data_IF_501240015089
#
_entry.id   IF_501240015089
#
_cell.length_a   1.000
_cell.length_b   1.000
_cell.length_c   1.000
_cell.angle_alpha   90.00
_cell.angle_beta   90.00
_cell.angle_gamma   90.00
#
_symmetry.space_group_name_H-M   'P 1'
#
loop_
_entity.id
_entity.type
_entity.pdbx_description
1 polymer ?
#
# COMPACT_ATOMS: atom_id res chain seq x y z
N UNK A 1 -31.63 -34.26 -11.21
CA UNK A 1 -29.92 -34.06 -11.40
C UNK A 1 -29.28 -33.74 -12.03
N UNK A 2 -28.88 -31.97 -11.67
CA UNK A 2 -27.86 -31.15 -12.29
C UNK A 2 -27.29 -30.09 -11.13
N UNK A 3 -25.66 -30.82 -10.87
CA UNK A 3 -24.88 -30.13 -10.22
C UNK A 3 -24.68 -28.58 -10.17
N UNK A 4 -24.81 -28.07 -8.76
CA UNK A 4 -24.36 -26.49 -8.66
C UNK A 4 -22.83 -26.55 -9.23
N UNK A 5 -22.76 -25.67 -9.58
CA UNK A 5 -21.21 -25.44 -10.33
C UNK A 5 -20.47 -25.21 -8.75
N UNK A 6 -19.46 -26.19 -8.99
CA UNK A 6 -18.41 -25.97 -7.85
C UNK A 6 -17.86 -24.53 -7.37
N UNK A 7 -18.69 -23.79 -6.28
CA UNK A 7 -16.91 -22.40 -5.74
C UNK A 7 -15.85 -22.87 -5.95
N UNK A 8 -14.97 -22.83 -6.73
CA UNK A 8 -13.48 -22.54 -6.52
C UNK A 8 -13.18 -22.86 -4.68
N UNK A 9 -12.57 -23.87 -4.49
CA UNK A 9 -12.70 -24.07 -3.18
C UNK A 9 -10.99 -23.35 -3.03
N UNK A 10 -10.81 -21.83 -2.18
CA UNK A 10 -9.43 -21.79 -2.29
C UNK A 10 -8.78 -22.49 -1.44
N UNK A 11 -7.99 -22.94 -2.05
CA UNK A 11 -6.88 -23.49 -0.76
C UNK A 11 -5.64 -23.32 -0.51
N UNK A 12 -5.05 -23.13 1.00
CA UNK A 12 -4.22 -22.80 1.25
C UNK A 12 -2.90 -23.97 0.00
N UNK A 13 -3.16 -24.27 -0.15
CA UNK A 13 -2.05 -25.44 -1.09
C UNK A 13 -0.55 -26.01 0.21
N UNK A 14 0.47 -25.52 -0.34
CA UNK A 14 1.48 -25.58 0.51
C UNK A 14 1.65 -24.89 2.11
N UNK A 15 0.94 -24.37 1.94
CA UNK A 15 1.24 -22.96 2.71
C UNK A 15 0.23 -23.22 4.06
N UNK A 16 1.24 -22.67 5.57
CA UNK A 16 0.25 -22.91 6.27
C UNK A 16 -1.06 -22.07 7.00
N UNK A 17 -0.77 -20.92 5.97
CA UNK A 17 -1.22 -19.85 6.19
C UNK A 17 -2.06 -19.24 5.17
N UNK A 18 -3.34 -18.67 4.86
CA UNK A 18 -3.45 -17.89 3.59
C UNK A 18 -2.58 -16.22 3.25
N UNK A 19 -2.46 -15.98 4.84
CA UNK A 19 -1.94 -14.85 4.79
C UNK A 19 -0.46 -14.62 3.96
N UNK A 20 0.11 -15.86 4.27
CA UNK A 20 1.86 -16.25 3.66
C UNK A 20 1.47 -16.40 2.24
N UNK A 21 0.55 -17.57 1.94
CA UNK A 21 -0.12 -17.85 0.83
C UNK A 21 -0.11 -16.41 -0.12
N UNK A 22 -0.97 -15.45 0.51
CA UNK A 22 -1.20 -14.11 -0.24
C UNK A 22 -0.34 -13.14 -0.40
N UNK A 23 0.85 -13.49 0.49
CA UNK A 23 2.19 -12.50 0.35
C UNK A 23 3.29 -12.81 -0.57
N UNK A 24 3.10 -14.15 -0.81
CA UNK A 24 4.02 -15.12 -1.76
C UNK A 24 3.34 -14.97 -3.39
N UNK A 25 2.06 -14.76 -2.88
CA UNK A 25 1.18 -14.73 -4.35
C UNK A 25 1.68 -13.18 -5.15
N UNK A 26 2.20 -12.18 -4.29
CA UNK A 26 2.76 -10.45 -4.50
C UNK A 26 3.13 -10.56 -5.79
N UNK A 27 4.36 -11.60 -6.54
CA UNK A 27 4.77 -11.23 -8.04
C UNK A 27 3.92 -11.74 -8.77
N UNK A 28 3.14 -12.72 -8.89
CA UNK A 28 2.22 -13.04 -9.99
C UNK A 28 1.13 -12.37 -10.35
N UNK A 29 0.40 -11.63 -8.99
CA UNK A 29 -0.11 -10.59 -8.96
C UNK A 29 -0.45 -9.41 -9.68
N UNK A 30 1.64 -9.08 -8.98
CA UNK A 30 1.91 -7.80 -9.79
C UNK A 30 2.03 -8.15 -11.58
N UNK A 31 2.57 -8.77 -12.21
CA UNK A 31 2.92 -9.50 -13.29
C UNK A 31 1.61 -9.30 -13.83
N UNK A 32 0.01 -9.97 -13.31
CA UNK A 32 -0.74 -10.10 -14.05
C UNK A 32 -1.79 -8.37 -14.36
N UNK A 33 -1.58 -7.51 -13.04
CA UNK A 33 -2.09 -6.22 -12.97
C UNK A 33 -1.25 -5.26 -13.78
N UNK A 34 -0.10 -5.57 -13.99
CA UNK A 34 0.94 -4.87 -14.69
C UNK A 34 0.88 -4.92 -16.10
N UNK A 35 0.72 -6.21 -16.50
CA UNK A 35 1.06 -6.76 -18.05
C UNK A 35 -0.01 -6.02 -18.88
N UNK A 36 -1.36 -5.84 -18.51
CA UNK A 36 -2.57 -5.27 -19.10
C UNK A 36 -1.95 -3.97 -19.14
N UNK A 37 -1.81 -3.20 -18.22
CA UNK A 37 -1.67 -1.53 -17.90
C UNK A 37 -0.62 -1.30 -18.96
N UNK A 38 1.01 -2.28 -18.50
CA UNK A 38 1.62 -1.68 -19.72
C UNK A 38 1.80 -1.80 -21.17
N UNK A 39 1.10 -3.24 -21.33
CA UNK A 39 0.79 -3.80 -23.24
C UNK A 39 0.30 -2.44 -23.66
N UNK A 40 -1.38 -1.56 -22.84
CA UNK A 40 -1.81 -0.25 -23.73
C UNK A 40 -0.94 0.72 -23.90
N UNK A 41 -0.67 1.29 -22.82
CA UNK A 41 0.75 2.38 -22.48
C UNK A 41 1.54 2.50 -23.71
N UNK A 42 2.19 1.59 -23.89
CA UNK A 42 3.06 0.84 -25.04
C UNK A 42 2.70 1.26 -26.22
N UNK A 43 1.25 0.96 -26.38
CA UNK A 43 1.17 1.43 -27.98
C UNK A 43 0.51 2.17 -28.16
N UNK A 44 0.84 2.77 -27.31
CA UNK A 44 -0.03 4.80 -27.25
C UNK A 44 -1.77 4.52 -26.76
N UNK A 45 -1.85 3.12 -26.64
CA UNK A 45 -2.79 2.85 -26.46
C UNK A 45 -3.80 2.82 -25.06
N UNK A 46 -4.82 3.38 -24.99
CA UNK A 46 -5.73 3.80 -23.44
C UNK A 46 -5.98 2.47 -23.52
N UNK A 47 -6.11 1.61 -22.44
CA UNK A 47 -6.01 0.59 -22.42
C UNK A 47 -7.95 0.28 -22.03
N UNK A 48 -8.82 -0.24 -22.54
CA UNK A 48 -10.29 0.01 -22.38
C UNK A 48 -10.29 -0.04 -21.23
N UNK A 49 -9.76 -0.44 -20.19
CA UNK A 49 -9.99 -0.29 -18.42
C UNK A 49 -9.06 1.09 -18.32
N UNK A 50 -8.28 1.86 -18.48
CA UNK A 50 -7.56 2.85 -18.50
C UNK A 50 -7.89 3.89 -18.52
N UNK A 51 -8.37 4.01 -20.37
CA UNK A 51 -7.79 4.79 -21.40
C UNK A 51 -9.19 5.13 -22.11
N UNK A 52 -10.05 5.19 -22.16
CA UNK A 52 -11.17 6.38 -22.99
C UNK A 52 -11.51 7.22 -21.89
N UNK A 53 -10.74 7.30 -20.64
CA UNK A 53 -10.76 8.30 -19.54
C UNK A 53 -10.02 9.37 -20.25
N UNK A 54 -10.65 10.50 -20.38
CA UNK A 54 -10.14 11.44 -20.58
C UNK A 54 -9.82 12.12 -18.83
N UNK A 55 -9.39 11.79 -17.88
CA UNK A 55 -9.30 11.93 -16.63
C UNK A 55 -8.42 13.39 -16.86
N UNK A 56 -7.66 13.37 -17.25
CA UNK A 56 -7.01 14.72 -17.44
C UNK A 56 -7.54 15.95 -17.61
N UNK A 57 -9.26 15.81 -17.67
CA UNK A 57 -9.84 17.30 -17.62
C UNK A 57 -10.21 17.56 -15.93
N UNK A 58 -9.97 16.90 -15.08
CA UNK A 58 -10.61 17.01 -14.13
C UNK A 58 -9.50 17.96 -13.22
N UNK A 59 -9.58 18.70 -12.15
CA UNK A 59 -9.25 19.78 -11.98
C UNK A 59 -8.46 19.27 -10.33
N UNK A 60 -8.98 18.04 -10.01
CA UNK A 60 -8.48 17.96 -8.53
C UNK A 60 -8.77 16.67 -8.59
N UNK A 61 -7.75 16.00 -7.67
CA UNK A 61 -8.20 13.89 -7.54
C UNK A 61 -8.76 13.87 -5.62
N UNK A 62 -9.60 13.51 -5.67
CA UNK A 62 -10.17 12.62 -4.19
C UNK A 62 -9.83 11.39 -4.50
N UNK A 63 -9.45 10.74 -3.27
CA UNK A 63 -9.44 9.24 -3.15
C UNK A 63 -9.96 8.86 -1.78
N UNK A 64 -10.86 7.95 -1.91
CA UNK A 64 -11.37 7.84 -0.50
C UNK A 64 -11.34 6.29 0.06
N UNK A 65 -11.50 5.74 0.94
CA UNK A 65 -10.47 4.56 0.85
C UNK A 65 -10.93 4.29 2.92
N UNK A 66 -10.41 3.18 3.11
CA UNK A 66 -10.15 2.53 4.39
C UNK A 66 -8.83 1.77 5.13
N UNK A 67 -8.68 1.84 5.73
CA UNK A 67 -7.57 1.07 6.55
C UNK A 67 -6.48 1.27 5.08
N UNK A 68 -5.93 -0.04 5.07
CA UNK A 68 -4.86 -0.19 3.88
C UNK A 68 -5.11 0.12 2.71
N UNK A 69 -6.27 -0.20 1.91
CA UNK A 69 -6.28 0.72 0.73
C UNK A 69 -6.65 2.62 1.12
N UNK A 70 -6.46 2.97 2.15
CA UNK A 70 -6.14 4.41 2.32
C UNK A 70 -4.91 4.95 2.41
N UNK A 71 -3.80 3.74 2.74
CA UNK A 71 -2.45 3.88 2.96
C UNK A 71 -2.14 3.29 0.96
N UNK A 72 -2.52 3.02 0.23
CA UNK A 72 -2.56 3.27 -0.80
C UNK A 72 -2.69 4.05 -1.75
N UNK A 73 -3.66 4.82 -1.38
CA UNK A 73 -4.45 6.36 -1.92
C UNK A 73 -2.83 7.45 -1.79
N UNK A 74 -2.44 7.15 -0.26
CA UNK A 74 -1.22 7.95 -0.13
C UNK A 74 -0.49 7.94 -1.05
N UNK A 75 0.11 6.69 -1.00
CA UNK A 75 1.52 6.10 -2.01
C UNK A 75 0.80 6.81 -3.38
N UNK A 76 -0.36 6.41 -4.06
CA UNK A 76 -0.81 6.60 -5.24
C UNK A 76 -0.49 8.90 -5.16
N UNK A 77 -1.27 9.22 -4.03
CA UNK A 77 -1.04 10.79 -4.38
C UNK A 77 0.39 11.31 -4.24
N UNK A 78 1.35 10.63 -3.69
CA UNK A 78 2.56 11.16 -4.14
C UNK A 78 3.11 11.28 -5.58
N UNK A 79 2.40 10.36 -6.36
CA UNK A 79 3.09 9.80 -7.30
C UNK A 79 2.42 10.75 -8.80
N UNK A 80 0.88 10.85 -8.55
CA UNK A 80 0.23 11.68 -8.96
C UNK A 80 0.23 13.10 -8.95
N UNK A 81 0.67 13.47 -7.56
CA UNK A 81 0.85 15.08 -7.51
C UNK A 81 2.21 15.51 -8.69
N UNK A 82 3.32 14.29 -8.45
CA UNK A 82 4.55 14.71 -8.92
C UNK A 82 4.32 14.41 -10.59
N UNK A 83 3.92 13.76 -11.21
CA UNK A 83 3.92 13.45 -12.53
C UNK A 83 2.36 13.88 -13.08
N UNK A 84 1.29 14.25 -12.60
CA UNK A 84 0.27 14.64 -13.50
C UNK A 84 0.11 15.96 -13.12
N UNK A 85 1.12 16.92 -11.85
CA UNK A 85 0.56 18.18 -11.51
C UNK A 85 -0.55 18.53 -10.82
N UNK A 86 -1.78 17.44 -10.51
CA UNK A 86 -2.81 17.77 -9.91
C UNK A 86 -3.14 17.47 -8.62
N UNK A 87 -3.56 18.22 -8.02
CA UNK A 87 -4.08 18.48 -6.37
C UNK A 87 -4.55 16.69 -6.30
N UNK A 88 -4.44 16.67 -5.31
CA UNK A 88 -4.46 15.25 -4.67
C UNK A 88 -5.29 15.15 -3.16
N UNK A 89 -6.23 14.80 -2.82
CA UNK A 89 -6.73 14.78 -1.48
C UNK A 89 -6.67 13.70 -0.95
N UNK A 90 -6.52 12.87 -0.19
CA UNK A 90 -6.53 11.06 0.28
C UNK A 90 -7.56 11.51 1.73
N UNK A 91 -8.77 10.86 1.31
CA UNK A 91 -9.47 11.10 3.28
C UNK A 91 -9.91 9.50 3.13
N UNK A 92 -9.97 9.63 4.87
CA UNK A 92 -10.38 8.30 5.26
C UNK A 92 -12.09 8.20 5.05
N UNK A 93 -12.93 7.51 4.58
CA UNK A 93 -14.07 7.52 3.81
C UNK A 93 -15.02 7.56 5.22
N UNK A 94 -14.59 7.22 6.23
CA UNK A 94 -15.40 7.09 7.71
C UNK A 94 -15.31 8.43 8.07
N UNK A 95 -14.97 9.14 7.74
CA UNK A 95 -14.90 11.09 8.38
C UNK A 95 -15.17 11.75 6.95
N UNK A 96 -15.14 11.42 6.19
CA UNK A 96 -15.70 12.43 4.83
C UNK A 96 -16.80 12.69 4.57
N UNK A 97 -17.79 11.62 5.65
CA UNK A 97 -19.06 11.81 5.26
C UNK A 97 -19.43 13.00 6.19
N UNK A 98 -18.80 13.56 7.64
CA UNK A 98 -19.22 14.33 8.41
C UNK A 98 -18.51 15.81 7.95
N UNK A 99 -17.87 15.89 6.72
CA UNK A 99 -17.27 16.88 6.21
C UNK A 99 -17.75 18.09 5.31
N UNK A 100 -18.41 19.44 5.17
CA UNK A 100 -18.31 19.69 3.94
C UNK A 100 -17.06 19.78 3.10
N UNK A 101 -17.10 18.48 2.37
CA UNK A 101 -16.30 18.10 1.52
C UNK A 101 -16.13 19.07 0.04
N UNK A 102 -15.18 19.56 -0.30
CA UNK A 102 -14.96 20.14 -1.56
C UNK A 102 -15.21 19.51 -2.78
N UNK A 103 -16.19 18.49 -3.08
CA UNK A 103 -16.28 17.52 -4.33
C UNK A 103 -17.53 18.74 -5.16
N UNK A 104 -16.61 18.68 -6.10
CA UNK A 104 -18.04 19.53 -8.21
C UNK A 104 -17.48 18.91 -8.76
N UNK A 105 -18.37 19.03 -9.90
CA UNK A 105 -18.30 18.12 -11.39
C UNK A 105 -16.77 18.21 -11.79
N UNK A 106 -15.82 18.57 -11.48
CA UNK A 106 -14.37 19.22 -11.75
C UNK A 106 -13.45 18.20 -10.41
N UNK A 107 -14.24 17.28 -9.89
CA UNK A 107 -13.60 16.50 -8.81
C UNK A 107 -13.22 15.10 -9.96
N UNK A 108 -11.89 14.34 -9.85
CA UNK A 108 -12.24 13.06 -10.25
C UNK A 108 -11.95 12.25 -8.40
N UNK A 109 -13.11 11.49 -8.69
CA UNK A 109 -13.38 10.67 -7.16
C UNK A 109 -12.41 8.95 -7.66
N UNK A 110 -11.71 8.68 -6.91
CA UNK A 110 -10.92 7.60 -6.69
C UNK A 110 -11.34 6.69 -5.58
N UNK A 111 -12.19 5.28 -5.74
CA UNK A 111 -12.87 4.61 -4.53
C UNK A 111 -12.11 3.19 -4.57
N UNK A 112 -11.39 3.15 -3.61
CA UNK A 112 -10.45 2.12 -3.28
C UNK A 112 -11.28 1.10 -2.50
N UNK A 113 -11.69 -0.27 -2.48
CA UNK A 113 -11.78 -1.21 -1.61
C UNK A 113 -11.69 -2.30 -2.79
N UNK A 114 -11.08 -3.30 -1.52
CA UNK A 114 -10.38 -5.08 -2.01
C UNK A 114 -12.10 -5.47 -2.03
N UNK A 115 -12.97 -5.20 -1.29
CA UNK A 115 -13.77 -6.19 -1.37
C UNK A 115 -15.05 -5.59 -2.19
N UNK A 116 -14.82 -4.18 -2.34
CA UNK A 116 -16.01 -3.16 -3.02
C UNK A 116 -17.01 -3.28 -2.12
N UNK A 117 -17.23 -3.54 -0.78
CA UNK A 117 -18.29 -3.62 -0.08
C UNK A 117 -17.99 -2.99 1.01
N UNK A 118 -17.28 -2.15 1.36
CA UNK A 118 -16.86 -1.42 2.72
C UNK A 118 -17.92 -0.33 3.12
N UNK A 119 -18.57 -0.39 3.49
CA UNK A 119 -19.81 0.42 4.43
C UNK A 119 -19.45 1.43 4.07
N UNK A 120 -18.56 1.77 5.02
CA UNK A 120 -17.95 3.48 4.89
C UNK A 120 -17.43 4.04 3.60
N UNK A 121 -17.20 3.54 2.83
CA UNK A 121 -16.84 3.89 1.50
C UNK A 121 -17.62 4.09 0.38
N UNK A 122 -18.63 3.19 0.82
CA UNK A 122 -19.49 2.95 -0.81
C UNK A 122 -20.64 4.18 0.26
N UNK A 123 -20.50 4.25 1.76
CA UNK A 123 -21.78 6.00 2.28
C UNK A 123 -20.70 7.66 1.24
N UNK A 124 -19.16 7.44 1.79
CA UNK A 124 -18.62 8.26 0.94
C UNK A 124 -18.62 8.19 -0.47
N UNK A 125 -18.76 7.14 -1.18
CA UNK A 125 -18.90 7.41 -2.67
C UNK A 125 -20.03 7.88 -3.45
N UNK A 126 -20.90 7.30 -2.38
CA UNK A 126 -22.72 7.78 -3.08
C UNK A 126 -22.55 9.38 -2.50
N UNK A 127 -21.85 10.63 -1.16
CA UNK A 127 -21.93 11.59 -0.99
C UNK A 127 -20.95 12.13 -2.17
N UNK A 128 -19.66 11.65 -2.17
CA UNK A 128 -19.14 12.92 -3.73
C UNK A 128 -20.26 12.80 -5.28
N UNK A 129 -21.10 11.51 -5.27
CA UNK A 129 -21.62 11.54 -6.40
C UNK A 129 -22.81 12.26 -6.44
N UNK A 130 -23.20 12.51 -5.62
CA UNK A 130 -24.17 13.44 -5.03
C UNK A 130 -24.20 14.45 -5.41
N UNK A 131 -22.68 15.08 -4.57
CA UNK A 131 -22.02 16.25 -5.04
C UNK A 131 -21.36 16.34 -6.84
N UNK A 132 -21.72 15.49 -7.76
CA UNK A 132 -21.41 15.46 -9.15
C UNK A 132 -19.91 15.11 -9.38
N UNK A 133 -19.31 14.84 -8.11
CA UNK A 133 -17.69 13.69 -8.51
C UNK A 133 -17.84 12.76 -9.15
N UNK A 134 -17.07 12.93 -10.34
CA UNK A 134 -16.27 11.26 -11.14
C UNK A 134 -16.15 10.34 -10.73
N UNK A 135 -16.59 9.38 -10.33
CA UNK A 135 -16.11 7.90 -10.05
C UNK A 135 -16.02 7.13 -10.63
N UNK A 136 -14.40 6.78 -10.29
CA UNK A 136 -13.44 6.07 -10.45
C UNK A 136 -13.55 4.74 -9.08
N UNK A 137 -14.30 3.66 -9.31
CA UNK A 137 -13.33 2.41 -8.57
C UNK A 137 -12.38 1.97 -8.59
N UNK A 138 -11.83 1.66 -7.46
CA UNK A 138 -10.61 0.42 -7.70
C UNK A 138 -10.71 -0.89 -6.57
N UNK A 139 -10.89 -1.70 -7.86
CA UNK A 139 -12.03 -3.04 -6.45
C UNK A 139 -11.27 -4.49 -6.95
N UNK A 140 -11.20 -5.60 -6.46
CA UNK A 140 -10.85 -6.76 -6.84
C UNK A 140 -12.26 -7.43 -7.06
N UNK A 141 -13.17 -7.07 -7.43
CA UNK A 141 -14.37 -8.00 -6.84
C UNK A 141 -15.38 -7.24 -7.94
N UNK A 142 -15.46 -7.53 -9.58
CA UNK A 142 -15.96 -6.85 -10.51
C UNK A 142 -17.34 -6.70 -10.45
N UNK A 143 -18.17 -7.57 -9.59
CA UNK A 143 -19.20 -7.32 -9.52
C UNK A 143 -20.10 -6.74 -8.11
N UNK A 144 -19.22 -6.04 -7.60
CA UNK A 144 -19.30 -5.99 -5.86
C UNK A 144 -20.04 -4.28 -6.08
N UNK A 145 -20.88 -3.66 -4.85
CA UNK A 145 -21.90 -2.92 -4.52
C UNK A 145 -21.02 -1.18 -5.27
N UNK A 146 -20.33 -0.88 -5.13
CA UNK A 146 -18.93 -0.33 -5.54
C UNK A 146 -18.68 -0.21 -6.61
N UNK A 147 -18.35 -1.50 -6.96
CA UNK A 147 -18.15 -1.80 -8.66
C UNK A 147 -19.35 -1.15 -9.47
N UNK A 148 -20.62 -1.45 -8.90
CA UNK A 148 -21.75 -1.47 -10.47
C UNK A 148 -22.62 0.07 -9.73
N UNK A 149 -22.00 1.02 -9.10
CA UNK A 149 -22.58 2.12 -8.66
C UNK A 149 -21.70 3.06 -9.05
N UNK A 150 -20.39 3.15 -9.66
CA UNK A 150 -19.09 3.38 -9.91
C UNK A 150 -19.77 4.14 -11.77
N UNK A 151 -18.83 5.17 -12.15
CA UNK A 151 -19.18 5.76 -13.55
C UNK A 151 -17.64 4.63 -14.15
N UNK A 152 -17.11 4.39 -13.67
CA UNK A 152 -15.65 3.41 -14.00
C UNK A 152 -15.09 2.46 -13.00
N UNK A 153 -14.97 1.30 -14.11
CA UNK A 153 -14.56 0.23 -12.86
C UNK A 153 -12.86 0.15 -13.27
N UNK A 154 -11.82 -0.01 -12.28
CA UNK A 154 -10.68 -0.70 -12.19
C UNK A 154 -10.63 -1.67 -11.77
N UNK A 155 -10.10 -2.95 -12.02
CA UNK A 155 -10.27 -4.37 -11.29
C UNK A 155 -8.95 -4.55 -11.03
N UNK A 156 -8.92 -4.67 -9.94
CA UNK A 156 -7.12 -5.30 -9.15
C UNK A 156 -7.41 -6.55 -9.36
N UNK A 157 -7.09 -7.12 -10.58
CA UNK A 157 -6.49 -8.62 -10.87
C UNK A 157 -6.12 -9.63 -9.75
N UNK A 158 -6.23 -9.07 -8.24
CA UNK A 158 -4.88 -9.74 -7.11
C UNK A 158 -5.91 -11.40 -6.74
N UNK A 159 -6.77 -11.51 -7.64
CA UNK A 159 -7.86 -12.84 -7.11
C UNK A 159 -8.15 -12.79 -5.72
N UNK A 160 -8.39 -14.11 -5.31
CA UNK A 160 -9.14 -14.10 -4.00
C UNK A 160 -8.38 -13.59 -2.74
N UNK A 161 -8.44 -13.26 -1.86
CA UNK A 161 -7.71 -13.02 -0.58
C UNK A 161 -8.62 -13.08 0.35
N UNK A 162 -8.15 -13.95 1.21
CA UNK A 162 -8.91 -14.57 2.14
C UNK A 162 -8.62 -14.35 3.54
N UNK A 163 -6.92 -14.24 3.71
CA UNK A 163 -6.71 -13.30 5.28
C UNK A 163 -7.32 -12.50 5.71
N UNK A 164 -7.34 -11.88 6.38
CA UNK A 164 -8.37 -10.57 6.79
C UNK A 164 -7.71 -9.49 6.80
N UNK A 165 -6.14 -9.26 6.96
CA UNK A 165 -5.01 -8.69 7.08
C UNK A 165 -4.56 -8.51 5.42
N UNK A 166 -4.93 -7.29 4.68
CA UNK A 166 -4.88 -6.94 3.25
C UNK A 166 -3.23 -7.35 2.82
N UNK A 167 -2.74 -7.90 2.25
CA UNK A 167 -1.44 -8.32 1.43
C UNK A 167 -1.17 -8.00 -0.31
N UNK A 168 -1.68 -9.07 -0.70
CA UNK A 168 -1.46 -8.88 -2.38
C UNK A 168 -2.38 -7.91 -2.78
N UNK A 169 -4.06 -7.61 -2.00
CA UNK A 169 -4.44 -6.66 -2.52
C UNK A 169 -3.73 -4.79 -2.58
N UNK A 170 -2.87 -4.96 -1.79
CA UNK A 170 -2.68 -3.34 -1.61
C UNK A 170 -1.23 -3.48 -2.75
N UNK A 171 -0.77 -4.57 -3.11
CA UNK A 171 0.34 -4.42 -4.15
C UNK A 171 -0.36 -4.06 -5.24
N UNK A 172 -1.37 -4.62 -5.64
CA UNK A 172 -2.24 -4.39 -7.15
C UNK A 172 -3.30 -2.98 -6.98
N UNK A 173 -3.42 -2.98 -5.80
CA UNK A 173 -3.98 -1.44 -5.41
C UNK A 173 -2.10 -0.18 -6.00
N UNK A 174 -1.09 -0.63 -5.42
CA UNK A 174 -0.49 0.15 -5.79
C UNK A 174 0.11 -0.08 -7.34
N UNK A 175 0.37 -1.00 -8.18
CA UNK A 175 0.19 -1.17 -9.40
C UNK A 175 -0.68 -0.51 -10.26
N UNK A 176 -1.88 -0.87 -9.76
CA UNK A 176 -2.93 0.41 -10.66
C UNK A 176 -3.34 1.51 -10.20
N UNK A 177 -2.35 2.44 -8.93
CA UNK A 177 -2.52 3.69 -9.00
C UNK A 177 -1.26 4.61 -9.77
N UNK A 178 -0.12 3.68 -9.55
CA UNK A 178 1.18 4.18 -10.81
C UNK A 178 0.78 3.95 -12.33
N UNK A 179 -0.01 3.13 -12.79
CA UNK A 179 -0.54 3.33 -14.09
C UNK A 179 -1.93 3.77 -14.11
N UNK A 180 -2.25 4.47 -13.21
CA UNK A 180 -3.64 5.49 -13.78
C UNK A 180 -2.77 6.93 -13.41
N UNK A 181 -1.88 6.47 -12.42
CA UNK A 181 -0.84 8.33 -12.26
C UNK A 181 -0.14 8.42 -13.72
N UNK A 182 0.36 7.60 -14.22
CA UNK A 182 1.13 7.79 -15.54
C UNK A 182 0.10 8.38 -16.41
N UNK A 183 -1.13 7.45 -16.76
CA UNK A 183 -2.18 7.89 -17.92
C UNK A 183 -2.71 9.40 -17.36
N UNK A 184 -2.84 9.64 -16.04
CA UNK A 184 -3.41 10.87 -15.73
C UNK A 184 -2.21 12.18 -16.05
N UNK A 185 -0.96 11.63 -16.08
CA UNK A 185 -0.17 12.85 -16.54
C UNK A 185 0.20 12.41 -18.01
N UNK A 186 -0.43 11.87 -18.87
CA UNK A 186 -0.05 11.84 -19.98
C UNK A 186 -1.26 12.36 -20.61
N UNK A 187 -2.27 12.61 -20.57
CA UNK A 187 -3.82 12.75 -20.27
C UNK A 187 -3.56 14.05 -20.30
N UNK A 188 -2.97 14.65 -19.62
CA UNK A 188 -2.75 16.04 -18.95
C UNK A 188 -1.64 16.56 -20.19
N UNK A 189 -0.77 15.63 -20.52
CA UNK A 189 0.29 16.49 -21.63
C UNK A 189 1.58 16.67 -20.44
N UNK A 190 1.38 16.22 -19.44
CA UNK A 190 2.47 16.14 -18.88
C UNK A 190 3.99 15.17 -18.62
N UNK A 191 3.35 14.16 -19.44
CA UNK A 191 4.16 12.97 -19.60
C UNK A 191 4.68 12.67 -20.91
N UNK A 192 5.01 12.84 -21.87
CA UNK A 192 5.43 12.44 -23.44
C UNK A 192 5.34 10.22 -23.03
N UNK A 193 5.14 10.19 -23.84
CA UNK A 193 5.26 8.85 -24.38
C UNK A 193 7.00 8.33 -23.94
N UNK A 194 7.63 8.73 -24.79
CA UNK A 194 9.13 8.23 -24.75
C UNK A 194 9.68 8.54 -23.16
N UNK A 195 9.17 9.30 -22.27
CA UNK A 195 9.42 9.79 -20.82
C UNK A 195 8.71 8.87 -19.81
N UNK A 196 7.87 8.09 -20.26
CA UNK A 196 7.37 6.96 -19.86
C UNK A 196 7.86 5.73 -19.48
N UNK A 197 8.73 5.31 -21.22
CA UNK A 197 9.21 4.55 -21.07
C UNK A 197 10.21 3.86 -19.75
N UNK A 198 10.97 5.32 -18.82
CA UNK A 198 11.60 4.37 -18.08
C UNK A 198 10.49 3.97 -16.98
N UNK A 199 9.73 4.50 -16.46
CA UNK A 199 8.26 4.09 -15.51
C UNK A 199 8.17 2.70 -15.68
N UNK A 200 7.83 2.11 -17.24
CA UNK A 200 7.37 0.94 -17.45
C UNK A 200 8.42 0.00 -17.17
N UNK A 201 9.79 0.50 -17.57
CA UNK A 201 10.77 -0.85 -18.11
C UNK A 201 11.05 -0.90 -15.96
N UNK A 202 11.48 0.09 -15.40
CA UNK A 202 11.08 0.09 -13.78
C UNK A 202 9.90 -0.87 -13.18
N UNK A 203 9.04 -0.83 -13.59
CA UNK A 203 7.56 -1.59 -13.04
C UNK A 203 7.60 -3.22 -13.42
N UNK A 204 8.07 -3.11 -15.18
CA UNK A 204 8.07 -4.36 -15.71
C UNK A 204 9.09 -4.91 -14.61
N UNK A 205 10.60 -4.36 -13.68
CA UNK A 205 11.08 -5.62 -13.20
C UNK A 205 10.28 -5.70 -11.73
N UNK A 206 9.49 -5.05 -11.28
CA UNK A 206 9.23 -5.19 -9.43
C UNK A 206 8.88 -6.13 -8.66
N UNK A 207 8.12 -7.12 -10.22
CA UNK A 207 7.87 -8.63 -9.75
C UNK A 207 9.15 -9.43 -9.47
N UNK A 208 10.30 -9.18 -10.05
CA UNK A 208 11.18 -9.95 -10.01
C UNK A 208 11.68 -9.85 -8.64
N UNK A 209 11.80 -8.18 -8.17
CA UNK A 209 12.55 -7.59 -7.42
C UNK A 209 11.99 -7.75 -6.04
N UNK A 210 10.50 -8.20 -5.79
CA UNK A 210 9.38 -8.94 -5.04
C UNK A 210 9.92 -10.39 -4.58
N UNK A 211 10.21 -11.06 -5.41
CA UNK A 211 10.53 -12.60 -5.39
C UNK A 211 12.02 -12.37 -4.99
N UNK A 212 12.99 -11.35 -5.14
CA UNK A 212 14.65 -11.72 -4.39
C UNK A 212 14.24 -11.45 -2.97
N UNK A 213 13.32 -10.61 -2.63
CA UNK A 213 12.93 -10.06 -0.94
C UNK A 213 11.63 -11.11 -0.43
N UNK A 214 11.06 -12.20 -1.37
CA UNK A 214 10.57 -12.56 -0.68
C UNK A 214 11.28 -14.21 -0.32
N UNK A 215 12.41 -14.44 -1.01
CA UNK A 215 13.34 -15.63 -0.82
C UNK A 215 14.26 -14.92 0.31
N UNK A 216 14.53 -14.04 0.68
CA UNK A 216 14.88 -13.53 2.33
C UNK A 216 13.99 -13.76 3.65
N UNK A 217 12.99 -14.81 3.53
CA UNK A 217 12.08 -14.77 4.46
C UNK A 217 12.74 -14.95 5.66
N UNK A 218 13.56 -15.94 5.83
CA UNK A 218 14.41 -16.80 6.69
C UNK A 218 15.22 -15.46 7.79
N UNK A 219 15.40 -14.98 7.15
CA UNK A 219 16.51 -13.13 7.85
C UNK A 219 15.28 -12.83 8.39
N UNK A 220 14.16 -12.33 7.74
CA UNK A 220 12.99 -11.73 8.21
C UNK A 220 12.34 -12.26 9.61
N UNK A 221 12.15 -13.92 9.84
CA UNK A 221 11.88 -14.44 10.56
C UNK A 221 12.80 -14.49 11.71
N UNK A 222 14.09 -14.33 11.62
CA UNK A 222 15.17 -14.04 12.80
C UNK A 222 14.36 -12.77 13.78
N UNK A 223 14.06 -11.78 13.27
CA UNK A 223 14.17 -10.28 13.31
C UNK A 223 12.69 -10.12 14.51
N UNK A 224 11.80 -11.38 13.51
CA UNK A 224 10.43 -11.49 14.06
C UNK A 224 10.60 -12.19 15.35
N UNK A 225 11.16 -12.93 15.77
CA UNK A 225 11.82 -13.79 16.77
C UNK A 225 12.10 -12.77 18.07
N UNK A 226 13.03 -11.76 18.07
CA UNK A 226 13.05 -10.29 18.99
C UNK A 226 12.10 -9.63 18.97
N UNK A 227 11.39 -9.01 18.01
CA UNK A 227 10.30 -8.30 18.20
C UNK A 227 8.79 -8.75 18.47
N UNK A 228 8.65 -10.42 18.69
CA UNK A 228 7.58 -10.84 19.54
C UNK A 228 7.38 -10.59 20.75
N UNK A 229 8.60 -10.60 21.84
CA UNK A 229 9.01 -9.76 22.76
C UNK A 229 8.39 -9.00 23.53
N UNK A 230 8.17 -8.11 22.78
CA UNK A 230 7.72 -6.53 23.09
C UNK A 230 6.19 -6.03 22.99
N UNK A 231 5.63 -4.71 23.40
CA UNK A 231 4.32 -4.91 23.66
C UNK A 231 4.16 -3.33 22.70
N UNK A 232 5.26 -2.74 22.25
CA UNK A 232 5.65 -1.32 21.86
C UNK A 232 6.11 -1.50 20.42
N UNK A 233 5.94 -0.83 19.26
CA UNK A 233 6.98 -0.76 18.33
C UNK A 233 6.51 0.27 17.37
N UNK A 234 7.27 0.88 17.20
CA UNK A 234 7.47 2.64 16.47
C UNK A 234 7.92 2.36 14.86
N UNK A 235 6.80 2.74 13.88
CA UNK A 235 7.13 3.02 12.18
C UNK A 235 7.93 4.30 11.70
N UNK A 236 8.73 4.13 11.27
CA UNK A 236 9.43 5.91 10.82
C UNK A 236 9.93 5.63 9.39
N UNK A 237 9.16 6.76 8.71
CA UNK A 237 9.57 7.10 7.55
C UNK A 237 9.52 8.51 6.88
N UNK A 238 10.40 8.94 6.05
CA UNK A 238 9.95 10.51 5.45
C UNK A 238 9.14 10.43 4.22
N UNK A 239 8.40 11.01 3.83
CA UNK A 239 8.02 11.46 2.31
C UNK A 239 6.86 9.63 1.68
N UNK A 240 7.39 9.11 1.11
CA UNK A 240 6.37 7.99 0.24
C UNK A 240 6.69 7.03 1.38
N UNK A 241 7.94 7.25 2.34
CA UNK A 241 8.33 5.65 3.27
C UNK A 241 7.54 5.88 4.43
N UNK A 242 6.64 7.53 4.77
CA UNK A 242 6.10 7.33 6.29
C UNK A 242 4.34 6.78 5.43
N UNK A 243 4.10 6.83 4.44
CA UNK A 243 2.97 6.37 3.90
C UNK A 243 3.03 4.60 3.77
N UNK A 244 4.07 4.01 3.83
CA UNK A 244 4.72 2.90 4.17
C UNK A 244 5.17 2.51 5.15
N UNK A 245 5.23 3.06 6.11
CA UNK A 245 5.26 2.81 7.49
C UNK A 245 4.29 3.08 8.00
N UNK A 246 3.25 3.94 7.75
CA UNK A 246 1.78 3.77 8.38
C UNK A 246 1.24 1.86 7.74
N UNK A 247 1.40 1.70 6.60
CA UNK A 247 1.10 -0.02 6.45
C UNK A 247 1.69 -0.64 7.13
N UNK A 248 2.75 -0.72 7.26
CA UNK A 248 3.90 -1.89 7.67
C UNK A 248 3.53 -2.22 9.61
N UNK A 249 2.81 -0.78 9.90
CA UNK A 249 2.20 -0.80 11.52
C UNK A 249 1.34 -1.36 11.94
N UNK A 250 0.18 -0.80 10.77
CA UNK A 250 -1.31 -1.53 10.72
C UNK A 250 -1.20 -2.91 10.16
N UNK A 251 0.03 -3.66 9.52
CA UNK A 251 0.22 -4.69 9.45
C UNK A 251 0.42 -5.46 10.92
N UNK A 252 1.59 -5.01 11.59
CA UNK A 252 2.11 -5.23 12.92
C UNK A 252 0.86 -4.85 14.08
N UNK A 253 -0.10 -3.92 14.39
CA UNK A 253 -1.42 -4.19 14.97
C UNK A 253 -2.25 -5.02 14.76
N UNK A 254 -2.39 -5.28 13.32
CA UNK A 254 -3.92 -6.42 12.75
C UNK A 254 -2.85 -7.82 13.44
N UNK A 255 -2.03 -8.70 12.84
CA UNK A 255 -1.72 -10.00 13.02
C UNK A 255 -1.15 -10.18 14.48
N UNK A 256 -0.54 -8.97 15.40
CA UNK A 256 0.56 -9.72 16.65
C UNK A 256 -0.32 -9.24 18.18
N UNK A 257 -1.12 -8.20 17.89
CA UNK A 257 -1.40 -7.11 18.66
C UNK A 257 -0.57 -6.16 19.77
N UNK A 258 0.59 -6.09 18.72
CA UNK A 258 1.64 -5.01 19.57
C UNK A 258 1.21 -3.79 19.34
N UNK A 259 1.17 -2.81 20.12
CA UNK A 259 1.16 -1.49 19.59
C UNK A 259 1.73 -0.81 18.92
N UNK A 260 1.89 -1.01 17.70
CA UNK A 260 2.65 -0.32 16.64
C UNK A 260 2.24 0.91 16.55
N UNK A 261 2.71 1.97 15.91
CA UNK A 261 2.53 3.09 15.85
C UNK A 261 3.47 3.97 14.82
N UNK A 262 2.64 4.72 13.56
CA UNK A 262 3.75 5.02 12.38
C UNK A 262 3.79 6.64 12.40
N UNK A 263 4.83 7.33 12.59
CA UNK A 263 5.03 8.17 12.40
C UNK A 263 5.67 8.61 11.67
N UNK A 264 5.36 10.15 10.58
CA UNK A 264 6.76 10.67 9.83
C UNK A 264 7.75 11.22 10.68
N UNK A 265 8.88 10.68 10.52
CA UNK A 265 10.09 10.70 11.29
C UNK A 265 10.72 11.88 11.45
N UNK A 266 10.25 12.80 10.55
CA UNK A 266 10.22 14.57 11.39
C UNK A 266 9.57 14.71 12.33
N UNK A 267 8.14 14.59 12.27
CA UNK A 267 7.08 14.68 13.03
C UNK A 267 7.52 14.11 14.57
N UNK A 268 8.39 12.72 14.66
CA UNK A 268 8.44 12.11 16.05
C UNK A 268 9.36 12.63 17.03
N UNK A 269 10.16 14.02 16.61
CA UNK A 269 10.81 14.42 17.76
C UNK A 269 10.32 15.38 18.73
N UNK A 270 9.16 15.73 17.69
CA UNK A 270 8.19 16.79 18.16
C UNK A 270 6.70 16.61 19.46
N UNK A 271 7.50 15.19 20.09
CA UNK A 271 6.17 14.90 21.22
C UNK A 271 6.87 13.39 21.34
N UNK A 272 6.98 12.36 20.63
CA UNK A 272 6.71 10.81 20.24
C UNK A 272 8.25 10.09 20.83
N UNK A 273 8.88 11.17 20.65
CA UNK A 273 10.34 10.37 21.28
C UNK A 273 10.82 10.25 22.32
N UNK A 274 9.74 11.01 23.52
CA UNK A 274 10.05 10.73 24.69
C UNK A 274 9.34 9.31 24.91
N UNK A 275 8.63 8.40 24.17
CA UNK A 275 8.27 6.91 24.58
C UNK A 275 9.24 6.24 24.30
N UNK A 276 10.91 6.54 23.72
CA UNK A 276 11.72 5.82 23.24
C UNK A 276 12.71 5.53 24.61
N UNK A 277 12.84 4.50 25.20
CA UNK A 277 13.58 3.74 26.14
C UNK A 277 14.60 2.62 25.46
N UNK A 278 14.95 2.03 26.31
CA UNK A 278 16.45 0.67 25.98
C UNK A 278 15.02 -0.71 25.69
N UNK A 279 15.73 -1.13 24.41
CA UNK A 279 15.10 -2.28 24.50
C UNK A 279 13.93 -2.00 23.18
N UNK A 280 13.21 -0.82 22.81
CA UNK A 280 12.29 -0.32 22.34
C UNK A 280 12.30 -0.69 20.64
N UNK A 281 11.85 -1.56 19.77
CA UNK A 281 12.39 -1.52 18.54
C UNK A 281 11.43 -0.09 17.79
N UNK A 282 12.14 0.07 16.79
CA UNK A 282 12.35 1.04 15.45
C UNK A 282 12.29 0.60 14.17
N UNK A 283 11.22 0.05 13.58
CA UNK A 283 11.21 -0.07 11.98
C UNK A 283 11.16 1.34 11.19
N UNK A 284 12.24 1.11 10.17
CA UNK A 284 12.82 2.26 9.80
C UNK A 284 12.94 2.25 8.40
N UNK A 285 11.97 3.50 7.52
CA UNK A 285 12.13 3.59 6.31
C UNK A 285 13.28 4.02 6.06
N UNK A 286 13.87 4.12 4.99
CA UNK A 286 14.88 5.07 4.44
C UNK A 286 15.38 4.67 2.66
N UNK A 287 14.16 4.27 2.11
CA UNK A 287 14.85 4.25 0.77
C UNK A 287 14.63 5.34 -0.19
N UNK A 288 14.01 6.64 0.29
CA UNK A 288 14.20 7.92 -0.27
C UNK A 288 15.12 8.54 -0.69
N UNK A 289 16.16 8.20 -1.44
CA UNK A 289 17.78 9.31 -1.75
C UNK A 289 17.68 10.26 -0.95
N UNK A 290 17.39 11.27 -1.87
CA UNK A 290 17.11 12.38 -1.09
C UNK A 290 16.54 13.23 -0.24
N UNK A 291 16.20 12.06 0.76
CA UNK A 291 15.37 12.18 2.16
C UNK A 291 16.14 11.37 3.29
N UNK A 292 17.24 10.65 2.93
CA UNK A 292 18.12 9.69 3.95
C UNK A 292 18.85 10.12 4.74
N UNK A 293 19.66 11.75 4.17
CA UNK A 293 19.81 12.45 4.87
C UNK A 293 19.34 13.12 5.81
N UNK A 294 18.30 13.23 6.33
CA UNK A 294 17.32 13.72 6.98
C UNK A 294 16.74 12.78 8.28
N UNK A 295 16.87 11.45 7.49
CA UNK A 295 16.00 10.58 8.50
C UNK A 295 17.27 9.87 9.34
N UNK A 296 18.95 9.91 9.05
CA UNK A 296 19.60 9.22 9.52
C UNK A 296 19.72 9.70 10.95
N UNK A 297 19.80 11.46 11.13
CA UNK A 297 19.73 12.18 12.52
C UNK A 297 19.17 11.97 13.76
N UNK A 298 17.36 10.93 12.96
CA UNK A 298 16.60 10.28 13.48
C UNK A 298 16.90 9.22 14.32
N UNK A 299 17.45 8.47 13.21
CA UNK A 299 17.76 6.75 13.62
C UNK A 299 19.01 6.77 14.56
N UNK A 300 20.49 7.62 14.24
CA UNK A 300 21.05 8.10 15.32
C UNK A 300 20.17 8.53 16.94
N UNK A 301 19.41 9.44 16.89
CA UNK A 301 18.76 10.04 18.19
C UNK A 301 18.46 8.52 18.99
N UNK A 302 17.18 8.09 18.28
CA UNK A 302 16.88 6.62 18.58
C UNK A 302 17.88 5.56 19.37
N UNK A 303 18.86 5.52 18.45
CA UNK A 303 19.91 4.39 18.70
C UNK A 303 20.54 4.83 20.39
N UNK A 304 20.75 6.09 20.03
CA UNK A 304 21.57 6.98 21.77
C UNK A 304 20.52 6.93 22.77
N UNK A 305 19.38 6.61 22.67
CA UNK A 305 18.29 6.23 23.65
C UNK A 305 17.59 4.93 23.98
N UNK A 306 19.06 4.07 23.50
CA UNK A 306 18.53 2.41 23.47
C UNK A 306 17.36 2.07 22.90
N UNK A 307 17.37 2.80 22.11
CA UNK A 307 16.20 1.51 20.47
C UNK A 307 17.19 0.65 20.00
N UNK A 308 16.40 -0.02 19.47
CA UNK A 308 17.19 -0.80 18.52
C UNK A 308 16.39 -0.94 16.90
N UNK A 309 16.74 -1.19 15.63
CA UNK A 309 16.75 -0.64 14.50
C UNK A 309 16.57 -1.83 13.58
N UNK A 310 15.05 -2.04 13.15
CA UNK A 310 15.23 -2.37 11.95
C UNK A 310 14.94 -1.06 10.40
N UNK A 311 16.14 -1.62 9.56
CA UNK A 311 16.23 -0.94 8.76
C UNK A 311 15.84 -0.85 7.57
N UNK A 312 14.61 -0.69 6.75
CA UNK A 312 14.52 -0.98 5.53
C UNK A 312 14.91 -0.15 4.10
N UNK A 313 15.84 -0.30 3.84
CA UNK A 313 16.92 0.63 2.95
C UNK A 313 17.02 0.91 1.66
N UNK A 314 16.93 1.75 0.62
CA UNK A 314 17.00 1.73 -0.90
C UNK A 314 18.33 1.32 -0.74
N UNK A 315 18.82 0.90 -2.15
CA UNK A 315 20.14 0.54 -2.63
C UNK A 315 21.20 1.64 -2.14
N UNK A 316 21.13 3.04 -2.25
CA UNK A 316 21.88 3.94 -1.66
C UNK A 316 21.56 4.16 -0.05
N UNK A 317 22.14 3.30 0.20
CA UNK A 317 21.89 3.50 1.95
C UNK A 317 22.61 4.55 2.56
N UNK A 318 23.65 5.47 2.26
CA UNK A 318 24.04 6.56 3.13
C UNK A 318 24.77 5.62 4.25
N UNK A 319 24.64 6.92 5.45
CA UNK A 319 25.08 6.54 6.60
C UNK A 319 23.82 5.61 7.49
N UNK A 320 22.49 5.18 7.06
CA UNK A 320 21.15 5.04 7.21
C UNK A 320 21.63 3.65 7.96
N UNK A 321 22.68 2.66 6.70
CA UNK A 321 22.64 1.25 6.98
C UNK A 321 23.49 1.34 8.58
N UNK A 322 24.34 1.89 8.84
CA UNK A 322 25.19 1.90 10.16
C UNK A 322 24.57 2.24 11.24
N UNK A 323 23.42 2.74 11.22
CA UNK A 323 22.37 2.91 12.15
C UNK A 323 22.07 1.56 13.07
N UNK A 324 22.02 0.66 11.73
CA UNK A 324 20.90 -0.46 12.01
C UNK A 324 21.10 -1.38 12.43
N UNK A 325 20.28 -2.44 13.54
CA UNK A 325 20.68 -3.75 14.12
C UNK A 325 20.15 -4.76 13.49
N UNK A 326 19.39 -4.58 12.72
CA UNK A 326 18.98 -5.16 11.47
C UNK A 326 18.59 -4.78 10.62
N UNK A 327 18.74 -5.14 9.25
CA UNK A 327 18.61 -4.43 7.97
C UNK A 327 17.94 -5.22 6.53
N UNK A 328 17.46 -4.84 6.26
CA UNK A 328 16.93 -5.38 4.11
C UNK A 328 17.45 -4.11 3.17
N UNK A 329 18.14 -4.28 2.21
CA UNK A 329 18.70 -3.41 1.33
C UNK A 329 17.65 -3.81 0.39
N UNK A 330 16.77 -3.08 -0.14
CA UNK A 330 15.81 -3.05 -1.35
C UNK A 330 16.69 -3.29 -2.35
N UNK A 331 16.40 -4.44 -3.60
CA UNK A 331 16.71 -4.02 -5.30
C UNK A 331 16.96 -2.98 -5.52
N UNK A 332 17.42 -2.03 -6.45
CA UNK A 332 17.31 -0.47 -7.52
C UNK A 332 16.02 -0.81 -8.02
N UNK A 333 15.30 0.29 -7.64
CA UNK A 333 14.62 0.53 -8.69
C UNK A 333 14.10 2.44 -8.52
N UNK A 334 13.54 3.28 -9.27
CA UNK A 334 12.67 4.22 -8.73
C UNK A 334 12.44 4.70 -7.57
N UNK A 335 12.76 5.90 -6.80
CA UNK A 335 12.58 6.39 -5.42
C UNK A 335 10.42 6.10 -5.74
N UNK A 336 10.07 6.54 -6.77
CA UNK A 336 8.84 6.56 -6.49
C UNK A 336 7.96 4.75 -6.83
N UNK A 337 8.76 3.90 -6.83
CA UNK A 337 8.32 2.35 -6.63
C UNK A 337 8.91 1.84 -5.68
N UNK A 338 9.64 2.23 -5.22
CA UNK A 338 10.48 1.54 -3.91
C UNK A 338 9.55 1.15 -2.55
N UNK A 339 8.26 1.79 -2.54
CA UNK A 339 6.84 1.32 -2.30
C UNK A 339 6.30 0.18 -2.41
N UNK A 340 6.54 -0.69 -3.38
CA UNK A 340 5.91 -2.02 -3.72
C UNK A 340 7.11 -3.07 -3.01
N UNK A 341 8.45 -2.77 -3.38
CA UNK A 341 9.29 -3.56 -2.73
C UNK A 341 9.46 -3.63 -1.40
N UNK A 342 9.03 -2.35 -0.76
CA UNK A 342 9.08 -1.92 0.89
C UNK A 342 8.54 -2.76 1.52
N UNK A 343 7.08 -2.48 1.12
CA UNK A 343 6.05 -3.47 2.17
C UNK A 343 6.47 -5.40 2.10
N UNK A 344 7.06 -5.21 0.93
CA UNK A 344 7.49 -7.21 1.55
C UNK A 344 7.92 -7.63 3.37
N UNK A 345 9.03 -7.01 3.36
CA UNK A 345 9.77 -7.23 4.75
C UNK A 345 8.80 -6.64 5.52
N UNK A 346 7.82 -5.85 5.47
CA UNK A 346 6.90 -5.25 6.68
C UNK A 346 5.73 -6.28 6.68
N UNK A 347 5.35 -6.86 5.72
CA UNK A 347 4.36 -7.82 5.89
C UNK A 347 4.62 -9.16 6.45
N UNK A 348 6.17 -9.66 6.02
CA UNK A 348 7.07 -10.85 6.41
C UNK A 348 7.14 -10.57 8.26
N UNK A 349 7.32 -9.38 8.60
CA UNK A 349 7.60 -9.44 9.61
C UNK A 349 6.63 -9.21 10.53
N UNK A 350 5.44 -8.66 10.19
CA UNK A 350 3.86 -8.78 11.29
C UNK A 350 3.59 -10.35 10.68
N UNK A 351 3.27 -11.22 9.50
CA UNK A 351 3.41 -12.63 9.63
C UNK A 351 4.14 -13.54 10.30
N UNK A 352 5.79 -13.66 10.90
CA UNK A 352 6.23 -14.43 11.50
C UNK A 352 6.57 -14.08 12.93
N UNK A 353 6.51 -12.20 13.61
CA UNK A 353 6.01 -11.87 14.72
C UNK A 353 4.58 -12.50 14.94
N UNK A 354 3.77 -12.42 14.58
CA UNK A 354 2.46 -13.33 14.74
C UNK A 354 2.06 -14.60 14.83
N UNK A 355 3.09 -15.28 14.72
CA UNK A 355 3.21 -16.76 14.29
C UNK A 355 4.13 -17.18 15.91
N UNK A 356 5.35 -16.30 16.08
CA UNK A 356 6.23 -16.51 16.97
C UNK A 356 4.79 -16.23 18.09
N UNK A 357 4.38 -15.19 18.38
CA UNK A 357 3.43 -14.97 19.44
C UNK A 357 2.05 -15.67 19.40
N UNK A 358 1.89 -17.28 18.75
CA UNK A 358 1.00 -18.06 18.35
C UNK A 358 -0.41 -17.24 18.26
N UNK A 359 0.12 -16.60 17.53
CA UNK A 359 -1.75 -15.08 17.03
C UNK A 359 -2.58 -16.35 15.86
N UNK A 360 -3.50 -16.29 15.68
CA UNK A 360 -4.09 -16.69 14.12
C UNK A 360 -3.89 -15.27 13.14
N UNK A 361 -3.32 -15.69 12.42
CA UNK A 361 -2.69 -14.49 11.55
C UNK A 361 -4.03 -14.52 10.17
N UNK A 362 -4.66 -15.03 10.09
CA UNK A 362 -5.35 -15.72 8.82
C UNK A 362 -7.00 -15.06 9.75
N UNK A 363 -7.38 -14.67 10.50
CA UNK A 363 -8.36 -14.44 11.48
C UNK A 363 -8.08 -13.54 12.63
N UNK A 364 -7.21 -12.45 12.79
CA UNK A 364 -7.21 -11.73 13.78
C UNK A 364 -8.32 -11.25 14.73
N UNK A 365 -8.40 -11.55 16.09
CA UNK A 365 -9.24 -11.14 17.02
C UNK A 365 -9.78 -10.02 16.61
N UNK A 366 -11.42 -9.68 16.84
CA UNK A 366 -12.28 -8.58 16.36
C UNK A 366 -12.22 -7.86 15.28
N UNK A 367 -11.07 -8.52 14.42
CA UNK A 367 -11.26 -8.08 12.99
C UNK A 367 -12.44 -8.92 11.76
N UNK A 368 -12.58 -8.13 11.14
CA UNK A 368 -13.39 -8.60 9.69
C UNK A 368 -12.75 -8.53 8.47
N UNK A 369 -12.85 -9.34 7.45
CA UNK A 369 -12.12 -9.22 6.29
C UNK A 369 -12.85 -7.82 5.56
N UNK A 370 -14.18 -7.26 5.56
CA UNK A 370 -14.76 -6.36 5.02
C UNK A 370 -16.34 -5.80 5.99
N UNK A 371 -15.81 -4.80 6.58
CA UNK A 371 -16.99 -3.77 6.96
C UNK A 371 -17.82 -3.48 6.37
N UNK A 372 -19.03 -4.33 6.83
CA UNK A 372 -20.32 -3.78 5.86
C UNK A 372 -21.37 -2.55 5.89
N UNK A 373 -21.45 -3.04 7.48
CA UNK A 373 -22.65 -2.19 8.07
C UNK A 373 -21.97 -1.13 8.57
N UNK A 374 -22.34 -0.30 8.38
CA UNK A 374 -22.40 1.47 9.10
C UNK A 374 -23.67 1.55 9.96
N UNK A 375 -23.31 2.04 11.36
CA UNK A 375 -24.56 2.44 11.85
C UNK A 375 -24.90 3.61 12.22
#
# INVERSE_FOLDING_TARGET
MMTATNKNAVDKGSYPHFMLKEIMEQPEVLRRTLAKGIASIEQGQLSPEYGDLRLGKYQKVLVLACGTAYHAGLVGKYFMEKLARVPVTVEQAAEFRYTDSFVDPDTLVLVISQSGETGDTLAAMREAKSKGGYLVAITNVAGSTIAREAHRVINTVAGAEISVASTKAYMAQLATLYLLGLQLAMDRGRLGFKDAVPYLKAMKKIPEQVEQLLAEQATVKEWAGRLAGNEHAFFLGRGLDAAVAMEGSLKLKETTYIHAEAYSAGEFRHGPIALIEEGIPAVILATQPELVGYTVPVMEELKSRGAWIIGILGADTGQAADCCDYRMILPATLPEFTPMPAVIPLQLLAYYTACARGNDVDQPRHLVKSVKDVK
#
